data_IF_587012153073
#
_entry.id   IF_587012153073
#
_cell.length_a   1.000
_cell.length_b   1.000
_cell.length_c   1.000
_cell.angle_alpha   90.00
_cell.angle_beta   90.00
_cell.angle_gamma   90.00
#
_symmetry.space_group_name_H-M   'P 1'
#
loop_
_entity.id
_entity.type
_entity.pdbx_description
1 polymer ?
#
# COMPACT_ATOMS: atom_id res chain seq x y z
N UNK A 1 19.99 31.63 3.55
CA UNK A 1 19.65 31.14 2.58
C UNK A 1 18.19 31.78 1.67
N UNK A 2 18.25 33.10 0.44
CA UNK A 2 17.39 33.93 0.94
C UNK A 2 16.24 32.86 -0.29
N UNK A 3 14.70 33.60 0.36
CA UNK A 3 13.45 33.34 -0.35
C UNK A 3 13.87 33.08 -1.90
N UNK A 4 14.00 33.99 -2.78
CA UNK A 4 14.83 34.11 -3.53
C UNK A 4 15.00 32.63 -4.79
N UNK A 5 16.22 32.41 -3.72
CA UNK A 5 17.21 31.50 -4.56
C UNK A 5 16.30 29.88 -4.08
N UNK A 6 15.36 29.57 -2.91
CA UNK A 6 14.52 28.80 -3.04
C UNK A 6 13.41 28.43 -4.10
N UNK A 7 12.72 29.33 -3.87
CA UNK A 7 11.83 29.17 -5.49
C UNK A 7 12.52 28.80 -6.68
N UNK A 8 13.58 29.68 -7.48
CA UNK A 8 14.30 28.90 -8.12
C UNK A 8 14.50 27.74 -8.16
N UNK A 9 15.19 27.28 -7.11
CA UNK A 9 15.46 25.33 -6.99
C UNK A 9 14.45 24.69 -6.78
N UNK A 10 12.87 25.36 -6.69
CA UNK A 10 11.84 24.61 -6.54
C UNK A 10 11.44 24.56 -8.00
N UNK A 11 11.49 25.81 -8.53
CA UNK A 11 10.83 25.67 -10.21
C UNK A 11 12.00 24.91 -10.65
N UNK A 12 12.99 25.11 -10.81
CA UNK A 12 14.02 23.60 -11.62
C UNK A 12 13.82 22.40 -11.05
N UNK A 13 13.47 21.87 -9.75
CA UNK A 13 13.18 20.82 -9.49
C UNK A 13 11.64 20.10 -10.20
N UNK A 14 10.98 21.06 -10.13
CA UNK A 14 10.02 20.94 -10.68
C UNK A 14 10.08 20.51 -12.63
N UNK A 15 10.30 21.34 -13.33
CA UNK A 15 10.87 20.84 -14.31
C UNK A 15 11.65 19.79 -14.87
N UNK A 16 13.00 19.39 -13.48
CA UNK A 16 13.57 18.07 -14.03
C UNK A 16 12.34 16.53 -13.33
N UNK A 17 11.71 17.03 -12.88
CA UNK A 17 10.38 16.29 -12.59
C UNK A 17 9.71 15.61 -13.69
N UNK A 18 9.11 16.52 -14.18
CA UNK A 18 8.93 16.46 -15.19
C UNK A 18 9.04 15.87 -16.67
N UNK A 19 10.78 16.26 -16.99
CA UNK A 19 11.75 15.35 -17.61
C UNK A 19 11.44 13.82 -17.38
N UNK A 20 11.73 13.67 -16.33
CA UNK A 20 12.19 12.22 -15.64
C UNK A 20 10.72 11.79 -15.58
N UNK A 21 9.79 12.26 -15.51
CA UNK A 21 8.80 11.07 -15.09
C UNK A 21 8.19 10.49 -17.32
N UNK A 22 8.43 11.68 -17.94
CA UNK A 22 8.20 11.31 -19.31
C UNK A 22 9.01 10.22 -19.81
N UNK A 23 10.68 10.70 -19.27
CA UNK A 23 11.33 9.41 -19.41
C UNK A 23 11.00 7.97 -18.64
N UNK A 24 10.71 7.83 -17.97
CA UNK A 24 9.83 7.15 -16.95
C UNK A 24 9.18 5.74 -17.81
N UNK A 25 7.59 7.00 -18.01
CA UNK A 25 6.78 6.61 -19.24
C UNK A 25 7.21 5.72 -20.45
N UNK A 26 8.43 6.32 -20.67
CA UNK A 26 9.10 5.90 -22.04
C UNK A 26 9.56 4.36 -21.56
N UNK A 27 10.18 4.30 -20.69
CA UNK A 27 11.16 3.25 -20.32
C UNK A 27 9.99 2.32 -19.78
N UNK A 28 9.22 2.25 -19.17
CA UNK A 28 8.04 1.59 -18.48
C UNK A 28 7.10 1.69 -18.83
N UNK A 29 6.31 1.61 -20.03
CA UNK A 29 5.10 2.01 -20.97
C UNK A 29 3.91 1.35 -19.95
N UNK A 30 3.99 -0.21 -19.39
CA UNK A 30 3.48 -0.59 -18.80
C UNK A 30 3.85 -1.29 -17.66
N UNK A 31 3.95 -0.72 -16.04
CA UNK A 31 4.32 -1.04 -15.30
C UNK A 31 3.81 -2.36 -14.90
N UNK A 32 4.72 -3.49 -14.33
CA UNK A 32 4.77 -4.61 -13.94
C UNK A 32 3.75 -4.86 -12.85
N UNK A 33 2.96 -5.47 -12.41
CA UNK A 33 2.17 -6.33 -11.14
C UNK A 33 1.33 -5.50 -10.56
N UNK A 34 0.49 -4.94 -10.33
CA UNK A 34 -0.34 -4.02 -9.22
C UNK A 34 -1.25 -5.53 -8.72
N UNK A 35 -1.80 -5.59 -7.68
CA UNK A 35 -1.71 -6.18 -6.51
C UNK A 35 -3.44 -6.18 -7.33
N UNK A 36 -4.07 -7.67 -7.44
CA UNK A 36 -5.68 -7.44 -8.24
C UNK A 36 -6.95 -7.92 -7.03
N UNK A 37 -7.41 -6.83 -7.22
CA UNK A 37 -8.39 -6.86 -5.96
C UNK A 37 -9.79 -6.47 -7.07
N UNK A 38 -11.14 -6.19 -6.40
CA UNK A 38 -12.23 -5.85 -6.41
C UNK A 38 -12.74 -4.46 -6.05
N UNK A 39 -12.65 -4.52 -4.44
CA UNK A 39 -13.09 -3.88 -3.79
C UNK A 39 -11.70 -3.10 -2.50
N UNK A 40 -11.61 -2.24 -1.97
CA UNK A 40 -10.99 -1.72 -0.86
C UNK A 40 -10.56 -2.94 0.07
N UNK A 41 -11.59 -3.44 0.62
CA UNK A 41 -11.03 -4.48 1.80
C UNK A 41 -10.30 -5.82 1.47
N UNK A 42 -10.35 -5.69 -0.74
CA UNK A 42 -9.52 -6.95 -1.09
C UNK A 42 -8.26 -6.45 -1.07
N UNK A 43 -8.15 -5.22 -1.64
CA UNK A 43 -6.96 -4.29 -1.62
C UNK A 43 -6.14 -4.18 -0.47
N UNK A 44 -6.85 -4.08 0.99
CA UNK A 44 -6.48 -3.84 2.20
C UNK A 44 -5.62 -5.29 2.31
N UNK A 45 -6.42 -6.21 2.51
CA UNK A 45 -5.61 -7.65 2.91
C UNK A 45 -4.62 -8.05 1.62
N UNK A 46 -4.73 -8.05 0.10
CA UNK A 46 -3.72 -7.87 -0.43
C UNK A 46 -2.39 -7.41 -0.04
N UNK A 47 -2.26 -6.00 0.43
CA UNK A 47 -1.54 -5.29 0.46
C UNK A 47 -1.19 -5.65 2.15
N UNK A 48 -1.73 -5.96 3.15
CA UNK A 48 -1.02 -7.03 4.67
C UNK A 48 -0.16 -8.38 3.96
N UNK A 49 -0.63 -9.10 3.23
CA UNK A 49 -0.27 -10.21 2.37
C UNK A 49 1.09 -9.51 1.60
N UNK A 50 1.00 -8.56 0.72
CA UNK A 50 2.31 -8.33 0.22
C UNK A 50 3.50 -7.89 0.91
N UNK A 51 3.38 -7.22 2.21
CA UNK A 51 4.66 -7.46 3.11
C UNK A 51 5.78 -8.59 3.27
N UNK A 52 6.89 -8.59 2.82
CA UNK A 52 7.97 -9.55 2.49
C UNK A 52 7.28 -10.27 1.70
N UNK A 53 6.43 -10.11 0.39
CA UNK A 53 6.07 -11.40 -0.22
C UNK A 53 5.84 -10.60 -1.82
N UNK A 54 5.91 -11.42 -3.07
CA UNK A 54 6.14 -10.86 -4.38
C UNK A 54 4.48 -10.72 -4.71
N UNK A 55 4.41 -9.79 -5.26
CA UNK A 55 2.86 -9.83 -5.85
C UNK A 55 2.22 -10.58 -6.62
N UNK A 56 2.75 -11.40 -7.31
CA UNK A 56 2.70 -12.31 -8.57
C UNK A 56 2.34 -13.67 -7.32
N UNK A 57 2.82 -13.75 -5.73
CA UNK A 57 2.80 -14.94 -5.21
C UNK A 57 1.41 -14.13 -4.58
N UNK A 58 1.24 -13.07 -3.92
CA UNK A 58 -0.47 -12.47 -3.09
C UNK A 58 -0.99 -13.07 -4.77
N UNK A 59 -1.04 -12.42 -5.42
CA UNK A 59 -2.03 -12.55 -6.62
C UNK A 59 -2.75 -14.06 -7.17
N UNK A 60 -1.48 -15.04 -6.92
CA UNK A 60 -1.74 -16.39 -6.94
C UNK A 60 -2.60 -17.42 -6.10
N UNK A 61 -2.42 -16.42 -4.65
CA UNK A 61 -3.19 -17.11 -3.21
C UNK A 61 -4.74 -16.43 -2.82
N UNK A 62 -4.71 -14.93 -3.69
CA UNK A 62 -6.14 -13.72 -3.51
C UNK A 62 -7.55 -14.43 -4.01
N UNK A 63 -7.27 -15.17 -5.17
CA UNK A 63 -8.29 -15.74 -5.87
C UNK A 63 -9.41 -16.43 -4.79
N UNK A 64 -8.30 -17.12 -4.25
CA UNK A 64 -9.21 -18.57 -3.02
C UNK A 64 -9.58 -17.96 -2.13
N UNK A 65 -8.88 -16.97 -1.88
CA UNK A 65 -8.54 -16.35 -0.65
C UNK A 65 -9.97 -15.71 -0.51
N UNK A 66 -10.54 -14.82 -1.36
CA UNK A 66 -11.65 -14.19 -1.36
C UNK A 66 -13.10 -15.13 -2.03
N UNK A 67 -12.90 -15.91 -2.55
CA UNK A 67 -13.58 -16.41 -3.10
C UNK A 67 -14.06 -17.69 -1.43
N UNK A 68 -13.69 -17.92 -0.01
CA UNK A 68 -13.63 -18.39 0.46
C UNK A 68 -14.19 -17.13 1.53
N UNK A 69 -13.51 -16.15 1.41
CA UNK A 69 -13.46 -14.93 2.76
C UNK A 69 -13.78 -13.53 1.45
N UNK A 70 -15.41 -13.49 1.36
CA UNK A 70 -15.51 -12.05 0.28
C UNK A 70 -15.37 -10.91 1.48
N UNK A 71 -16.16 -10.99 2.54
CA UNK A 71 -15.71 -9.68 3.45
C UNK A 71 -15.15 -9.92 4.81
N UNK A 72 -15.11 -9.22 5.49
CA UNK A 72 -14.47 -8.80 6.76
C UNK A 72 -15.34 -10.11 7.74
N UNK A 73 -16.63 -10.18 7.93
CA UNK A 73 -17.25 -10.79 8.45
C UNK A 73 -17.23 -12.49 8.14
N UNK A 74 -17.08 -12.67 7.38
CA UNK A 74 -16.70 -13.77 6.67
C UNK A 74 -15.22 -14.99 7.22
N UNK A 75 -14.30 -13.50 7.64
CA UNK A 75 -12.70 -13.80 8.03
C UNK A 75 -12.98 -14.34 9.44
N UNK A 76 -13.94 -13.57 10.31
CA UNK A 76 -14.42 -13.48 11.43
C UNK A 76 -15.20 -14.66 12.15
N UNK A 77 -15.97 -15.09 11.20
CA UNK A 77 -17.17 -16.21 11.16
C UNK A 77 -16.03 -17.26 10.94
N UNK A 78 -14.97 -17.34 10.37
CA UNK A 78 -14.64 -18.40 9.11
C UNK A 78 -13.65 -19.25 10.35
N UNK A 79 -13.05 -20.57 9.82
CA UNK A 79 -11.76 -20.97 10.83
C UNK A 79 -10.73 -20.54 10.90
N UNK A 80 -9.90 -19.79 11.46
CA UNK A 80 -8.28 -19.61 11.04
C UNK A 80 -7.45 -20.31 10.54
N UNK A 81 -7.64 -21.88 10.85
CA UNK A 81 -6.73 -22.64 10.50
C UNK A 81 -6.92 -22.83 8.49
N UNK A 82 -8.35 -22.49 8.22
CA UNK A 82 -8.29 -22.62 6.59
C UNK A 82 -7.57 -21.19 6.16
N UNK A 83 -8.26 -20.33 6.92
CA UNK A 83 -7.48 -18.73 6.06
C UNK A 83 -5.48 -18.92 6.64
N UNK A 84 -4.81 -20.15 7.27
CA UNK A 84 -3.31 -19.55 7.57
C UNK A 84 -3.05 -20.60 6.43
N UNK A 85 -4.24 -21.86 6.02
CA UNK A 85 -3.77 -22.93 4.66
C UNK A 85 -3.73 -22.13 2.98
N UNK A 86 -4.57 -21.23 3.61
CA UNK A 86 -4.65 -20.24 1.87
C UNK A 86 -3.62 -19.26 1.78
N UNK A 87 -3.09 -18.66 2.86
CA UNK A 87 -2.13 -17.87 2.83
C UNK A 87 -0.40 -18.39 2.93
N UNK A 88 -0.15 -19.86 3.75
CA UNK A 88 0.87 -20.61 3.99
C UNK A 88 2.15 -20.13 3.58
N UNK A 89 1.68 -19.71 1.88
CA UNK A 89 2.78 -19.47 0.57
C UNK A 89 3.38 -18.11 0.98
N UNK A 90 2.95 -17.03 1.53
CA UNK A 90 3.28 -16.18 1.10
C UNK A 90 4.00 -15.37 2.66
N UNK A 91 4.89 -16.87 3.31
CA UNK A 91 5.65 -16.00 4.26
C UNK A 91 5.16 -15.20 5.60
N UNK A 92 5.87 -15.24 6.56
CA UNK A 92 5.53 -14.90 7.90
C UNK A 92 3.64 -15.31 7.91
N UNK A 93 3.53 -16.31 7.47
CA UNK A 93 1.43 -16.02 7.60
C UNK A 93 0.84 -16.74 8.60
N UNK A 94 1.81 -16.87 9.60
CA UNK A 94 0.89 -16.88 11.16
C UNK A 94 0.79 -15.52 11.68
N UNK A 95 1.53 -14.61 11.20
CA UNK A 95 1.51 -13.06 11.84
C UNK A 95 0.75 -12.18 11.01
N UNK A 96 0.68 -12.76 9.79
CA UNK A 96 -0.10 -12.42 8.86
C UNK A 96 -1.73 -12.93 8.86
N UNK A 97 -2.16 -13.64 9.22
CA UNK A 97 -3.27 -14.55 9.87
C UNK A 97 -3.89 -13.47 10.81
N UNK A 98 -3.12 -13.28 12.13
CA UNK A 98 -3.40 -12.96 13.59
C UNK A 98 -3.82 -11.15 12.72
N UNK A 99 -3.12 -10.80 12.10
CA UNK A 99 -3.43 -9.67 11.62
C UNK A 99 -4.57 -9.21 10.55
N UNK A 100 -4.57 -10.18 9.97
CA UNK A 100 -6.14 -10.08 8.89
C UNK A 100 -7.14 -10.35 9.76
N UNK A 101 -6.90 -11.02 10.77
CA UNK A 101 -8.46 -11.50 11.70
C UNK A 101 -8.50 -10.24 12.79
N UNK A 102 -7.49 -9.69 13.06
CA UNK A 102 -7.35 -8.64 13.94
C UNK A 102 -8.24 -7.14 13.15
N UNK A 103 -7.84 -7.03 12.22
CA UNK A 103 -8.08 -6.19 10.71
C UNK A 103 -9.78 -6.45 10.86
N UNK A 104 -9.42 -7.48 10.94
CA UNK A 104 -11.29 -8.01 9.92
C UNK A 104 -12.11 -7.63 11.24
N UNK A 105 -12.17 -8.11 12.31
CA UNK A 105 -12.61 -7.75 13.79
C UNK A 105 -12.98 -6.44 13.73
N UNK A 106 -11.84 -5.43 13.77
CA UNK A 106 -11.96 -3.94 14.13
C UNK A 106 -12.46 -3.30 13.15
N UNK A 107 -12.74 -4.36 11.78
CA UNK A 107 -13.68 -3.26 10.48
C UNK A 107 -15.01 -3.58 11.22
N UNK A 108 -15.70 -4.82 11.56
CA UNK A 108 -17.11 -5.19 11.67
C UNK A 108 -17.24 -4.34 13.11
N UNK A 109 -16.29 -3.97 14.07
CA UNK A 109 -16.83 -3.76 15.15
C UNK A 109 -16.83 -2.14 15.11
N UNK A 110 -15.92 -1.54 14.35
CA UNK A 110 -15.56 0.41 14.58
C UNK A 110 -16.00 0.84 13.35
N UNK A 111 -16.40 -0.27 12.37
CA UNK A 111 -16.20 0.63 11.06
C UNK A 111 -17.73 -0.13 9.63
N UNK A 112 -18.73 -0.91 10.79
CA UNK A 112 -19.40 -1.27 10.08
C UNK A 112 -19.26 -2.28 9.19
N UNK A 113 -18.23 -2.77 8.64
CA UNK A 113 -17.41 -3.81 8.15
C UNK A 113 -17.02 -3.42 6.66
N UNK A 114 -16.63 -1.91 6.41
CA UNK A 114 -16.07 -0.93 5.63
C UNK A 114 -14.55 -0.19 6.11
N UNK A 115 -13.73 -0.64 5.16
CA UNK A 115 -12.39 -0.10 5.00
C UNK A 115 -12.50 1.94 5.11
N UNK A 116 -11.70 1.79 6.24
CA UNK A 116 -11.88 3.67 6.37
C UNK A 116 -11.61 4.22 5.54
N UNK A 117 -11.58 5.43 5.16
CA UNK A 117 -11.22 6.35 4.16
C UNK A 117 -10.00 7.53 4.96
N UNK A 118 -9.24 7.54 6.22
CA UNK A 118 -8.74 8.28 6.68
C UNK A 118 -7.52 7.61 7.19
N UNK A 119 -5.85 8.19 6.96
CA UNK A 119 -4.62 7.80 7.33
C UNK A 119 -4.74 7.21 9.07
N UNK A 120 -5.73 8.07 9.54
CA UNK A 120 -5.61 8.29 11.09
C UNK A 120 -6.48 6.57 11.32
N UNK A 121 -7.04 6.68 10.82
CA UNK A 121 -8.33 5.26 11.34
C UNK A 121 -7.44 4.09 10.40
N UNK A 122 -7.06 4.10 9.47
CA UNK A 122 -6.34 3.31 8.56
C UNK A 122 -5.48 2.87 9.46
N UNK A 123 -3.92 3.48 9.91
CA UNK A 123 -2.89 2.94 10.54
C UNK A 123 -3.32 2.22 11.97
N UNK A 124 -5.01 2.26 12.37
CA UNK A 124 -5.15 1.37 13.69
C UNK A 124 -5.03 0.49 13.50
N UNK A 125 -5.67 -0.42 12.08
CA UNK A 125 -5.47 -1.48 11.83
C UNK A 125 -4.61 -2.42 11.73
N UNK A 126 -4.56 -3.58 12.57
CA UNK A 126 -3.58 -4.63 12.59
C UNK A 126 -2.77 -4.85 11.37
N UNK A 127 -1.51 -4.97 10.85
CA UNK A 127 -0.65 -5.17 9.80
C UNK A 127 -0.54 -3.95 8.89
N UNK A 128 -1.52 -2.53 9.22
CA UNK A 128 -1.57 -1.30 8.48
C UNK A 128 -0.56 -0.80 9.10
N UNK A 129 0.67 -0.27 8.54
CA UNK A 129 1.50 0.90 8.53
C UNK A 129 0.80 2.26 7.07
N UNK A 130 1.93 3.51 7.90
CA UNK A 130 1.59 4.33 7.16
C UNK A 130 1.63 4.03 5.39
N UNK A 131 2.63 3.44 5.40
CA UNK A 131 2.60 2.90 3.54
C UNK A 131 1.39 2.39 3.31
N UNK A 132 0.86 1.38 3.69
CA UNK A 132 -0.32 0.18 3.77
C UNK A 132 -1.26 1.22 3.23
N UNK A 133 -1.55 1.97 4.46
CA UNK A 133 -2.12 2.96 4.50
C UNK A 133 -2.77 3.72 3.49
N UNK A 134 -1.97 4.55 2.96
CA UNK A 134 -1.51 5.58 1.39
C UNK A 134 -1.71 4.45 0.39
N UNK A 135 -1.29 3.32 -0.03
CA UNK A 135 -1.35 2.44 -0.87
C UNK A 135 -2.97 2.47 -1.04
N UNK A 136 -4.00 1.76 0.18
CA UNK A 136 -5.12 1.83 -0.03
C UNK A 136 -6.19 3.10 -0.22
N UNK A 137 -5.70 4.05 0.38
CA UNK A 137 -6.15 5.60 0.10
C UNK A 137 -6.11 5.92 -1.27
N UNK A 138 -4.96 5.63 -1.88
CA UNK A 138 -4.21 6.11 -3.59
C UNK A 138 -5.31 5.35 -4.35
N UNK A 139 -4.98 3.95 -4.16
CA UNK A 139 -5.60 3.03 -5.47
C UNK A 139 -6.95 2.62 -4.99
N UNK A 140 -7.74 2.59 -4.01
CA UNK A 140 -8.92 2.27 -3.81
C UNK A 140 -10.03 3.45 -3.60
N UNK A 141 -9.10 4.69 -3.32
CA UNK A 141 -10.38 6.05 -2.85
C UNK A 141 -9.79 6.97 -3.63
N UNK A 142 -8.82 6.79 -4.80
CA UNK A 142 -8.52 8.07 -5.38
C UNK A 142 -8.22 9.22 -4.62
N UNK A 143 -7.05 9.10 -3.62
CA UNK A 143 -6.80 10.08 -2.77
C UNK A 143 -5.29 10.79 -3.24
N UNK A 144 -5.18 11.96 -3.28
CA UNK A 144 -3.25 11.53 -4.22
C UNK A 144 -2.41 11.73 -2.86
N UNK A 145 -1.78 10.32 -2.97
CA UNK A 145 -1.20 9.74 -1.93
C UNK A 145 0.43 9.60 -2.20
N UNK A 146 1.58 9.69 -2.08
CA UNK A 146 2.25 9.20 -2.30
C UNK A 146 2.91 8.41 -1.73
N UNK A 147 3.35 6.87 -2.07
CA UNK A 147 3.86 6.03 -1.17
C UNK A 147 5.18 5.88 -1.46
N UNK A 148 6.05 6.22 -0.38
CA UNK A 148 7.25 6.31 -0.58
C UNK A 148 7.74 5.19 -0.03
N UNK A 149 8.54 4.05 -0.74
CA UNK A 149 9.80 2.84 0.16
C UNK A 149 10.83 2.77 -0.49
N UNK A 150 11.73 2.03 -0.10
CA UNK A 150 13.30 1.89 -0.02
C UNK A 150 13.63 1.89 -2.07
N UNK A 151 12.62 1.92 -2.93
CA UNK A 151 12.88 2.15 -4.39
C UNK A 151 12.97 3.68 -4.60
N UNK A 152 11.83 4.29 -4.13
CA UNK A 152 11.14 5.81 -4.31
C UNK A 152 12.00 6.40 -3.87
N UNK A 153 12.65 6.20 -2.31
CA UNK A 153 13.60 7.13 -1.55
C UNK A 153 14.79 6.96 -2.69
N UNK A 154 15.19 5.97 -3.00
CA UNK A 154 16.68 5.70 -3.36
C UNK A 154 16.86 6.53 -4.67
N UNK A 155 15.54 6.33 -4.92
CA UNK A 155 15.38 7.19 -6.80
C UNK A 155 15.37 8.56 -6.35
N UNK A 156 13.89 9.14 -5.95
CA UNK A 156 14.13 10.50 -5.60
C UNK A 156 15.33 11.11 -4.76
N UNK A 157 16.36 10.64 -4.22
CA UNK A 157 17.57 10.72 -3.44
C UNK A 157 18.55 11.14 -4.68
N UNK A 158 18.59 9.60 -5.47
CA UNK A 158 19.54 9.83 -6.66
C UNK A 158 19.42 10.79 -7.22
N UNK A 159 18.27 11.15 -7.76
CA UNK A 159 17.47 11.95 -9.10
C UNK A 159 17.77 13.61 -8.71
N UNK A 160 18.10 13.63 -7.50
CA UNK A 160 17.78 15.45 -6.69
C UNK A 160 16.45 15.47 -6.10
N UNK A 161 15.41 15.16 -6.01
CA UNK A 161 13.51 15.12 -6.11
C UNK A 161 13.86 15.25 -4.65
N UNK A 162 14.32 14.87 -3.97
CA UNK A 162 14.25 15.48 -2.50
C UNK A 162 15.57 15.50 -1.89
N UNK A 163 15.73 16.26 -0.51
CA UNK A 163 17.06 16.16 0.39
C UNK A 163 17.00 15.73 1.24
N UNK A 164 15.89 15.08 1.53
CA UNK A 164 15.72 14.37 3.12
C UNK A 164 15.75 12.59 2.57
N UNK A 165 16.41 12.60 4.00
CA UNK A 165 16.34 10.45 3.79
C UNK A 165 14.77 10.15 4.73
N UNK A 166 13.93 11.24 5.29
CA UNK A 166 12.98 10.41 5.92
C UNK A 166 12.32 10.80 4.91
N UNK A 167 10.84 9.35 5.07
CA UNK A 167 9.86 9.03 3.83
C UNK A 167 8.90 10.24 3.83
N UNK A 168 8.63 10.65 4.98
CA UNK A 168 7.33 11.41 5.64
C UNK A 168 7.31 12.88 4.92
N UNK A 169 9.19 13.06 5.03
CA UNK A 169 9.33 14.83 4.22
C UNK A 169 9.36 14.12 2.71
N UNK A 170 9.76 13.56 2.26
CA UNK A 170 9.68 12.94 0.73
C UNK A 170 8.40 12.84 0.23
N UNK A 171 7.19 12.74 0.81
CA UNK A 171 5.83 12.35 0.31
C UNK A 171 5.06 14.14 0.37
N UNK A 172 5.85 14.73 1.04
CA UNK A 172 5.99 16.17 1.16
C UNK A 172 5.79 17.31 -0.20
#
# INVERSE_FOLDING_TARGET
>A
MNFVNAKKLREKRAQNATAILKCLEAAIPEPEVALTHKNPFQLLIATILSAQCTDVRVNQVTPKLFETFPGPEDIIKGEPDVLISLIRTTGFFNNKAKNIIACSLKLVEDFDGKVPQTLAELITLAGVGRKTANVVLGEAFGQQTIVVDTHVRRVSNRLGLSPSNDPVQIEK
#
